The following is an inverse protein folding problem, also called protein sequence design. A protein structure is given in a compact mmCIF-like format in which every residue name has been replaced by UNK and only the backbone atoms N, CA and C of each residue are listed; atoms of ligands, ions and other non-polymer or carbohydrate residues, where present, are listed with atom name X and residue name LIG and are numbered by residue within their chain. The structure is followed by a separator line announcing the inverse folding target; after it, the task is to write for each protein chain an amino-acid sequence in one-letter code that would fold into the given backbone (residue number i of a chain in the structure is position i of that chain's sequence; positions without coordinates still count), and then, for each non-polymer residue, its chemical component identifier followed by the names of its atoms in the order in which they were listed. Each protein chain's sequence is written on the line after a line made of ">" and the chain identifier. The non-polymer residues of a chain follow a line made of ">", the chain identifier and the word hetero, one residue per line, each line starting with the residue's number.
data_IF_667376171853
#
_entry.id   IF_667376171853
#
_cell.length_a   1.000
_cell.length_b   1.000
_cell.length_c   1.000
_cell.angle_alpha   90.00
_cell.angle_beta   90.00
_cell.angle_gamma   90.00
#
_symmetry.space_group_name_H-M   'P 1'
#
loop_
_entity.id
_entity.type
_entity.pdbx_description
1 polymer ?
#
# COMPACT_ATOMS: atom_id res chain seq x y z
N UNK A 1 16.94 8.43 8.10
CA UNK A 1 17.19 9.53 7.06
C UNK A 1 19.17 10.04 7.03
N UNK A 2 19.87 9.39 8.31
CA UNK A 2 20.71 9.29 8.58
C UNK A 2 22.03 7.76 7.73
N UNK A 3 20.71 6.71 7.00
CA UNK A 3 21.61 5.99 6.95
C UNK A 3 21.31 5.36 5.29
N UNK A 4 21.96 4.79 4.79
CA UNK A 4 21.50 4.67 3.12
C UNK A 4 20.47 3.94 2.89
N UNK A 5 19.74 3.67 1.77
CA UNK A 5 18.11 2.27 1.70
C UNK A 5 19.42 1.15 1.65
N UNK A 6 20.34 0.72 1.04
CA UNK A 6 21.09 -0.53 1.59
C UNK A 6 21.29 -1.04 2.81
N UNK A 7 21.72 -0.41 3.55
CA UNK A 7 21.84 -0.33 5.33
C UNK A 7 21.16 -0.72 5.78
N UNK A 8 19.46 -0.04 5.94
CA UNK A 8 18.41 -0.37 6.21
C UNK A 8 17.72 -1.58 5.77
N UNK A 9 18.29 -2.23 4.72
CA UNK A 9 17.39 -3.13 3.90
C UNK A 9 18.13 -4.32 4.46
N UNK A 10 19.82 -4.48 4.45
CA UNK A 10 20.74 -5.23 5.12
C UNK A 10 20.22 -5.34 6.93
N UNK A 11 20.16 -4.33 7.47
CA UNK A 11 19.45 -4.44 9.09
C UNK A 11 18.52 -5.25 9.20
N UNK A 12 17.64 -5.07 8.45
CA UNK A 12 16.57 -5.99 8.48
C UNK A 12 16.44 -7.41 8.31
N UNK A 13 17.33 -7.58 7.26
CA UNK A 13 17.82 -9.26 6.83
C UNK A 13 18.33 -9.86 8.01
N UNK A 14 19.76 -8.58 8.35
CA UNK A 14 20.76 -9.33 9.61
C UNK A 14 20.21 -9.56 10.63
N UNK A 15 18.82 -9.01 10.83
CA UNK A 15 18.17 -9.00 12.36
C UNK A 15 17.30 -10.26 12.34
N UNK A 16 16.96 -10.94 11.21
CA UNK A 16 16.33 -12.49 10.92
C UNK A 16 17.01 -13.26 10.84
N UNK A 17 18.24 -13.18 9.74
CA UNK A 17 19.15 -14.44 9.11
C UNK A 17 20.30 -14.44 9.78
N UNK A 18 21.42 -15.10 9.28
CA UNK A 18 22.48 -15.74 9.59
C UNK A 18 23.32 -15.34 7.74
N UNK A 19 22.73 -14.95 7.17
CA UNK A 19 23.37 -14.69 6.01
C UNK A 19 24.74 -13.97 5.59
N UNK A 20 25.83 -14.26 5.12
CA UNK A 20 26.71 -13.40 4.81
C UNK A 20 26.75 -11.84 4.08
N UNK A 21 27.45 -11.02 4.25
CA UNK A 21 27.46 -9.85 3.59
C UNK A 21 26.58 -9.54 2.14
N UNK A 22 27.42 -10.67 1.62
CA UNK A 22 27.52 -10.86 0.26
C UNK A 22 25.96 -11.45 -0.36
N UNK A 23 25.63 -12.42 0.38
CA UNK A 23 24.43 -13.17 0.25
C UNK A 23 23.25 -11.90 0.87
N UNK A 24 23.16 -11.16 1.88
CA UNK A 24 22.71 -9.95 1.97
C UNK A 24 22.33 -8.69 0.79
N UNK A 25 23.47 -8.43 0.21
CA UNK A 25 23.48 -7.54 -1.03
C UNK A 25 22.69 -7.91 -1.64
N UNK A 26 23.06 -9.39 -2.61
CA UNK A 26 22.65 -9.99 -3.26
C UNK A 26 20.79 -9.95 -3.38
N UNK A 27 20.65 -10.45 -1.99
CA UNK A 27 19.04 -10.13 -1.49
C UNK A 27 18.33 -8.65 -1.68
N UNK A 28 19.20 -8.08 -1.31
CA UNK A 28 18.71 -6.42 -0.86
C UNK A 28 18.51 -6.31 -2.56
N UNK A 29 19.65 -6.72 -3.77
CA UNK A 29 19.08 -6.30 -5.22
C UNK A 29 17.90 -6.98 -5.91
N UNK A 30 17.76 -8.32 -5.64
CA UNK A 30 16.48 -9.58 -5.83
C UNK A 30 15.10 -8.56 -5.58
N UNK A 31 15.47 -8.39 -4.54
CA UNK A 31 13.92 -7.41 -2.86
C UNK A 31 14.10 -6.24 -4.07
N UNK A 32 14.75 -5.11 -4.41
CA UNK A 32 14.56 -3.92 -5.54
C UNK A 32 14.21 -4.18 -6.44
N UNK A 33 14.56 -4.81 -7.25
CA UNK A 33 14.03 -5.88 -8.48
C UNK A 33 12.75 -6.39 -8.42
N UNK A 34 12.63 -7.04 -7.68
CA UNK A 34 10.85 -7.61 -7.22
C UNK A 34 9.90 -6.32 -7.33
N UNK A 35 10.22 -5.62 -6.49
CA UNK A 35 9.50 -4.00 -6.12
C UNK A 35 9.82 -3.23 -7.41
N UNK A 36 10.18 -3.61 -8.53
CA UNK A 36 10.12 -2.79 -10.06
C UNK A 36 11.02 -1.16 -9.84
N UNK A 37 12.35 -1.39 -8.69
CA UNK A 37 13.49 -0.28 -8.83
C UNK A 37 13.95 -0.43 -9.71
N UNK A 38 14.06 0.80 -10.35
CA UNK A 38 15.13 0.61 -11.52
C UNK A 38 16.54 1.49 -11.10
N UNK A 39 17.23 0.52 -11.60
CA UNK A 39 18.81 0.31 -10.89
C UNK A 39 19.11 0.46 -9.48
N UNK A 40 18.67 -0.55 -9.15
CA UNK A 40 18.67 -1.18 -7.86
C UNK A 40 20.05 -0.82 -7.02
N UNK A 41 21.37 -1.56 -8.34
CA UNK A 41 22.67 -0.99 -7.41
C UNK A 41 22.96 0.66 -7.04
N UNK A 42 22.28 1.82 -7.69
CA UNK A 42 22.52 3.49 -7.34
C UNK A 42 21.30 3.41 -6.02
N UNK A 43 20.40 2.41 -6.08
CA UNK A 43 19.42 2.99 -5.22
C UNK A 43 19.84 2.35 -3.66
N UNK A 44 20.78 1.34 -3.72
CA UNK A 44 21.06 0.72 -2.42
C UNK A 44 21.80 1.85 -2.03
N UNK A 45 22.93 2.63 -2.45
CA UNK A 45 23.76 3.83 -1.99
C UNK A 45 22.87 5.16 -1.60
N UNK A 46 21.81 5.21 -2.40
CA UNK A 46 20.95 6.77 -2.32
C UNK A 46 20.53 6.39 -0.60
N UNK A 47 20.13 7.93 0.36
CA UNK A 47 19.82 8.07 1.47
C UNK A 47 17.78 7.98 0.96
N UNK A 48 17.13 7.79 1.58
CA UNK A 48 15.44 7.69 1.60
C UNK A 48 15.25 9.34 1.15
N UNK A 49 15.43 10.60 1.71
CA UNK A 49 15.39 12.02 0.84
C UNK A 49 15.63 11.81 -0.24
N UNK A 50 16.66 11.01 -0.93
CA UNK A 50 16.92 11.43 -2.52
C UNK A 50 15.70 10.53 -3.43
N UNK A 51 14.84 9.52 -2.98
CA UNK A 51 13.73 9.13 -3.49
C UNK A 51 12.50 9.61 -3.44
N UNK A 52 11.50 9.42 -4.29
CA UNK A 52 10.07 9.57 -4.46
C UNK A 52 9.40 8.77 -3.35
N UNK A 53 8.74 9.26 -2.94
CA UNK A 53 7.76 8.82 -1.78
C UNK A 53 7.29 7.31 -2.11
N UNK A 54 6.53 7.17 -3.54
CA UNK A 54 6.06 5.66 -4.02
C UNK A 54 7.38 4.68 -4.03
N UNK A 55 8.93 5.18 -4.08
CA UNK A 55 9.90 4.10 -4.37
C UNK A 55 10.04 4.04 -2.99
N UNK A 56 10.04 4.69 -2.26
CA UNK A 56 10.40 4.59 -0.41
C UNK A 56 9.31 3.38 -0.10
N UNK A 57 8.02 3.92 -0.39
CA UNK A 57 7.22 2.80 0.10
C UNK A 57 7.05 1.42 -0.54
N UNK A 58 6.93 1.38 -1.87
CA UNK A 58 7.62 0.02 -2.54
C UNK A 58 8.73 -0.40 -1.79
N UNK A 59 9.71 0.05 -1.59
CA UNK A 59 10.63 -0.69 -0.94
C UNK A 59 10.65 -0.92 0.71
N UNK A 60 10.02 0.03 1.33
CA UNK A 60 8.98 -0.54 2.46
C UNK A 60 7.98 -1.80 2.51
N UNK A 61 7.43 -1.59 2.03
CA UNK A 61 6.44 -2.96 1.77
C UNK A 61 7.84 -4.51 1.03
N UNK A 62 8.45 -4.01 0.08
CA UNK A 62 9.62 -5.17 -0.13
C UNK A 62 10.36 -5.76 1.44
N UNK A 63 10.82 -4.52 1.77
CA UNK A 63 11.63 -5.15 3.50
C UNK A 63 10.52 -5.90 3.77
N UNK A 64 8.83 -5.76 4.77
CA UNK A 64 7.79 -5.95 5.38
C UNK A 64 7.96 -7.47 4.35
N UNK A 65 7.21 -7.73 3.35
CA UNK A 65 7.53 -8.55 2.79
C UNK A 65 8.53 -9.94 2.71
N UNK A 66 9.52 -9.32 2.53
CA UNK A 66 11.28 -10.15 2.32
C UNK A 66 11.13 -11.35 3.18
N UNK A 67 10.81 -11.40 4.63
CA UNK A 67 10.72 -12.44 5.64
C UNK A 67 9.44 -13.37 5.30
N UNK A 68 8.64 -13.26 4.17
CA UNK A 68 7.27 -13.47 4.34
C UNK A 68 6.52 -14.19 5.36
N UNK A 69 6.02 -12.74 6.09
CA UNK A 69 5.13 -13.19 7.17
C UNK A 69 4.51 -13.57 7.11
N UNK A 70 3.97 -14.39 8.42
CA UNK A 70 2.78 -14.98 8.46
C UNK A 70 1.33 -13.82 8.51
N UNK A 71 1.13 -12.61 8.97
CA UNK A 71 0.61 -11.45 9.07
C UNK A 71 1.34 -10.35 8.79
N UNK A 72 0.92 -9.29 7.84
CA UNK A 72 1.36 -7.84 7.35
C UNK A 72 0.27 -7.13 7.78
N UNK A 73 0.70 -5.66 8.74
CA UNK A 73 -0.08 -5.08 9.03
C UNK A 73 0.52 -3.67 8.17
N UNK A 74 -0.56 -3.32 7.27
CA UNK A 74 -0.64 -1.85 6.71
C UNK A 74 -1.21 -0.23 7.14
N UNK A 75 -0.16 -0.05 7.62
CA UNK A 75 -0.98 1.30 8.29
C UNK A 75 -0.70 3.00 7.06
N UNK A 76 -1.83 2.98 6.94
CA UNK A 76 -1.70 4.48 5.67
C UNK A 76 -0.99 4.04 4.87
N UNK A 77 -0.58 2.86 4.51
CA UNK A 77 0.19 2.51 3.28
C UNK A 77 0.01 3.40 1.94
N UNK A 78 -0.83 4.19 1.59
CA UNK A 78 -1.17 5.02 0.59
C UNK A 78 -1.58 6.44 0.95
N UNK A 79 -1.11 6.89 1.94
CA UNK A 79 -1.22 8.45 2.40
C UNK A 79 0.12 9.37 1.78
N UNK A 80 -0.49 10.67 1.54
CA UNK A 80 -0.12 11.50 1.11
C UNK A 80 0.85 11.27 -0.41
N UNK A 81 0.15 9.87 -1.23
CA UNK A 81 1.05 9.50 -2.40
C UNK A 81 -0.40 9.76 -3.24
N UNK A 82 0.63 10.40 -4.97
CA UNK A 82 -0.50 10.81 -5.57
C UNK A 82 -1.63 9.18 -6.06
N UNK A 83 -2.54 9.89 -7.44
CA UNK A 83 -3.65 8.61 -7.32
C UNK A 83 -2.66 7.67 -8.27
N UNK A 84 -1.93 7.69 -9.36
CA UNK A 84 -0.69 6.83 -9.75
C UNK A 84 -0.14 5.75 -9.08
N UNK A 85 0.41 6.43 -8.62
CA UNK A 85 1.65 5.92 -7.43
C UNK A 85 0.79 4.95 -6.68
N UNK A 86 -0.60 5.47 -6.15
CA UNK A 86 -1.39 4.97 -4.84
C UNK A 86 -1.94 3.63 -5.61
N UNK A 87 -2.30 3.33 -6.76
CA UNK A 87 -2.90 2.40 -7.91
C UNK A 87 -1.76 1.20 -7.75
N UNK A 88 -0.67 1.59 -8.21
CA UNK A 88 0.26 0.66 -8.54
C UNK A 88 1.13 -0.07 -6.91
N UNK A 89 1.11 0.78 -5.57
CA UNK A 89 0.97 0.47 -4.35
C UNK A 89 0.24 -0.73 -3.84
N UNK A 90 -1.12 -0.18 -4.29
CA UNK A 90 -2.50 -1.57 -4.05
C UNK A 90 -2.17 -2.58 -4.62
N UNK A 91 -1.41 -2.73 -6.35
CA UNK A 91 -1.64 -3.68 -6.57
C UNK A 91 -0.22 -4.22 -6.45
N UNK A 92 0.92 -4.14 -5.45
CA UNK A 92 1.91 -4.46 -5.07
C UNK A 92 1.28 -5.33 -3.57
N UNK A 93 0.42 -4.37 -3.00
CA UNK A 93 -0.28 -5.61 -1.73
C UNK A 93 -1.14 -6.59 -2.12
N UNK A 94 -1.99 -6.51 -3.40
CA UNK A 94 -2.60 -7.43 -4.03
C UNK A 94 -1.59 -8.63 -4.42
N UNK A 95 -1.07 -8.55 -4.56
CA UNK A 95 0.60 -9.46 -5.73
C UNK A 95 1.08 -10.26 -4.62
N UNK A 96 1.66 -9.49 -3.45
CA UNK A 96 1.95 -9.99 -1.73
C UNK A 96 1.02 -10.98 -0.99
N UNK A 97 -0.30 -10.44 -1.26
CA UNK A 97 -1.22 -11.67 -0.51
C UNK A 97 -1.76 -12.42 -1.61
N UNK A 98 -1.42 -12.70 -2.97
CA UNK A 98 -1.59 -14.05 -3.44
C UNK A 98 -0.59 -14.58 -3.88
N UNK A 99 0.71 -14.51 -3.92
CA UNK A 99 1.48 -14.85 -4.10
C UNK A 99 2.04 -15.85 -2.66
N UNK A 100 2.20 -15.30 -1.89
CA UNK A 100 2.91 -15.45 -0.37
C UNK A 100 1.61 -15.78 0.77
N UNK A 101 0.26 -15.87 0.15
CA UNK A 101 -0.97 -16.94 1.17
C UNK A 101 -0.32 -15.68 2.54
N UNK A 102 0.16 -14.64 2.35
CA UNK A 102 0.22 -13.80 4.06
C UNK A 102 -1.05 -12.67 3.86
N UNK A 103 -1.73 -13.11 5.38
CA UNK A 103 -3.07 -12.63 6.03
C UNK A 103 -2.73 -11.12 6.14
N UNK A 104 -3.41 -9.98 5.96
CA UNK A 104 -3.15 -8.75 5.65
C UNK A 104 -4.17 -7.90 6.67
N UNK A 105 -3.41 -7.05 7.63
CA UNK A 105 -4.60 -6.13 8.00
C UNK A 105 -3.84 -4.99 7.36
N UNK A 106 -5.19 -3.88 6.58
CA UNK A 106 -4.52 -2.75 6.17
C UNK A 106 -5.72 -2.04 6.42
N UNK A 107 -4.93 -1.00 7.00
CA UNK A 107 -5.77 0.20 7.81
C UNK A 107 -6.18 0.99 6.76
N UNK A 108 -7.15 2.22 6.50
CA UNK A 108 -7.20 3.36 5.84
C UNK A 108 -8.38 3.87 5.60
N UNK A 109 -8.70 5.16 5.51
CA UNK A 109 -9.27 5.97 5.66
C UNK A 109 -10.42 6.68 4.11
N UNK A 110 -9.50 5.21 3.23
CA UNK A 110 -9.93 5.84 1.68
C UNK A 110 -10.65 4.48 1.68
N UNK A 111 -11.99 4.41 1.29
CA UNK A 111 -12.36 3.12 0.91
C UNK A 111 -12.46 2.26 -0.44
N UNK A 112 -11.81 3.73 -1.56
CA UNK A 112 -11.54 2.90 -2.56
C UNK A 112 -10.12 2.21 -2.70
N UNK A 113 -9.42 2.78 -1.70
CA UNK A 113 -7.85 1.81 -1.40
C UNK A 113 -8.81 0.16 -0.42
N UNK A 114 -9.40 0.22 0.46
CA UNK A 114 -9.66 -0.79 1.07
C UNK A 114 -10.53 -1.53 -0.06
N UNK A 115 -11.77 -1.52 -0.48
CA UNK A 115 -12.28 -1.96 -1.73
C UNK A 115 -11.74 -2.89 -2.49
N UNK A 116 -10.11 -2.36 -2.97
CA UNK A 116 -9.39 -3.26 -3.91
C UNK A 116 -8.92 -4.30 -2.86
N UNK A 117 -8.65 -4.14 -1.91
CA UNK A 117 -7.20 -4.97 -1.32
C UNK A 117 -8.71 -6.65 -0.41
N UNK A 118 -9.10 -5.34 0.46
CA UNK A 118 -9.92 -6.08 1.60
C UNK A 118 -10.84 -7.41 1.25
N UNK A 119 -11.05 -8.65 1.81
CA UNK A 119 -11.84 -9.35 1.83
C UNK A 119 -13.12 -9.45 2.86
N UNK A 120 -12.48 -8.74 3.79
CA UNK A 120 -13.77 -8.15 5.48
C UNK A 120 -13.34 -6.46 5.01
N UNK A 121 -14.01 -5.96 5.99
CA UNK A 121 -14.07 -4.25 6.38
C UNK A 121 -14.67 -4.52 7.77
N UNK A 122 -13.87 -3.67 8.25
CA UNK A 122 -14.37 -3.40 10.13
C UNK A 122 -14.29 -2.02 9.98
N UNK A 123 -15.11 -1.07 10.85
CA UNK A 123 -15.22 0.44 10.04
C UNK A 123 -15.15 0.35 12.04
N UNK A 124 -13.96 1.26 11.90
CA UNK A 124 -13.85 2.02 13.30
C UNK A 124 -14.59 3.33 13.78
N UNK A 125 -15.19 3.86 14.63
CA UNK A 125 -15.44 4.95 15.24
C UNK A 125 -15.35 5.39 16.42
N UNK A 126 -14.64 6.29 17.28
CA UNK A 126 -14.23 6.35 18.41
C UNK A 126 -13.85 5.13 19.35
N UNK A 127 -13.27 4.84 18.70
CA UNK A 127 -12.79 3.76 19.71
C UNK A 127 -13.56 2.19 19.56
N UNK A 128 -14.51 2.32 18.74
CA UNK A 128 -15.37 1.19 18.79
C UNK A 128 -16.14 0.68 17.10
N UNK A 129 -15.80 -0.62 17.20
CA UNK A 129 -16.49 -1.48 15.97
C UNK A 129 -18.14 -0.94 15.77
N UNK A 130 -18.22 -0.26 14.79
CA UNK A 130 -19.54 0.52 14.49
C UNK A 130 -20.14 -0.59 13.12
N UNK A 131 -19.36 -0.78 12.07
CA UNK A 131 -19.78 -1.51 11.13
C UNK A 131 -19.03 -3.04 11.12
N UNK A 132 -19.66 -3.64 10.11
CA UNK A 132 -18.28 -4.93 9.99
C UNK A 132 -19.17 -5.67 8.70
N UNK A 133 -18.29 -6.01 7.47
CA UNK A 133 -18.61 -7.02 7.10
C UNK A 133 -18.03 -7.01 5.49
N UNK A 134 -18.35 -7.77 4.39
CA UNK A 134 -17.81 -7.26 3.15
C UNK A 134 -18.20 -6.01 2.36
N UNK A 135 -17.22 -5.68 1.44
CA UNK A 135 -17.15 -4.11 0.79
C UNK A 135 -19.09 -4.05 0.85
N UNK A 136 -19.78 -4.99 -0.37
CA UNK A 136 -21.32 -4.94 -0.87
C UNK A 136 -21.44 -4.45 0.56
N UNK A 137 -21.81 -5.10 1.47
CA UNK A 137 -22.62 -4.91 2.85
C UNK A 137 -22.00 -3.20 3.41
N UNK A 138 -21.22 -2.92 3.58
CA UNK A 138 -20.47 -1.80 3.96
C UNK A 138 -21.41 -0.58 3.06
N UNK A 139 -20.97 -0.95 1.48
CA UNK A 139 -21.81 -0.11 0.57
C UNK A 139 -23.24 -0.09 0.68
N UNK A 140 -24.11 -1.21 1.09
CA UNK A 140 -25.13 -1.15 1.10
C UNK A 140 -26.54 -1.25 1.85
N UNK A 141 -25.56 -1.84 2.91
CA UNK A 141 -26.43 -2.23 4.48
C UNK A 141 -25.45 -1.62 5.73
N UNK A 142 -24.60 -0.68 5.91
CA UNK A 142 -24.49 -0.04 6.60
C UNK A 142 -25.32 0.27 7.32
N UNK A 143 -25.44 0.02 8.55
CA UNK A 143 -26.19 0.72 9.86
C UNK A 143 -25.83 2.13 10.64
N UNK A 144 -24.39 2.51 11.10
CA UNK A 144 -23.80 3.08 11.49
C UNK A 144 -24.08 4.62 10.77
N UNK A 145 -24.48 5.97 11.16
CA UNK A 145 -24.55 7.31 10.81
C UNK A 145 -22.88 7.27 9.62
N UNK A 146 -21.99 7.25 10.76
CA UNK A 146 -20.00 7.50 10.35
C UNK A 146 -20.28 6.81 8.95
N UNK A 147 -20.30 5.32 9.13
CA UNK A 147 -19.76 4.41 8.12
C UNK A 147 -20.86 4.77 6.58
N UNK A 148 -22.13 5.25 7.16
CA UNK A 148 -22.84 5.84 5.54
C UNK A 148 -22.20 6.94 5.07
N UNK A 149 -21.92 8.17 6.12
CA UNK A 149 -21.09 9.10 5.48
C UNK A 149 -20.24 8.39 4.80
N UNK A 150 -18.92 8.17 5.06
CA UNK A 150 -18.05 7.62 4.53
C UNK A 150 -18.32 7.28 3.18
N UNK A 151 -19.48 5.81 3.14
CA UNK A 151 -19.92 5.91 2.20
C UNK A 151 -20.57 6.68 0.89
N UNK A 152 -21.22 7.98 1.28
CA UNK A 152 -21.52 8.59 0.43
C UNK A 152 -20.32 10.30 0.19
N UNK A 153 -19.33 10.26 0.66
CA UNK A 153 -17.94 10.76 0.73
C UNK A 153 -17.59 10.57 -0.71
N UNK A 154 -17.25 8.95 -0.63
CA UNK A 154 -16.68 8.30 -1.61
C UNK A 154 -17.79 8.20 -2.60
N UNK A 155 -18.60 7.77 -2.78
CA UNK A 155 -19.85 8.52 -4.13
C UNK A 155 -19.68 9.94 -4.81
N UNK A 156 -19.78 10.87 -3.94
CA UNK A 156 -19.37 12.53 -4.48
C UNK A 156 -17.96 12.43 -5.53
N UNK A 157 -17.40 11.74 -4.56
CA UNK A 157 -15.68 11.98 -5.47
C UNK A 157 -15.83 11.39 -6.79
N UNK A 158 -16.53 10.12 -6.86
CA UNK A 158 -16.57 9.37 -7.82
C UNK A 158 -17.66 10.19 -9.22
N UNK A 159 -18.67 10.86 -8.39
CA UNK A 159 -19.66 11.61 -9.49
C UNK A 159 -18.90 12.92 -10.24
N UNK A 160 -17.76 13.24 -9.36
CA UNK A 160 -17.75 14.72 -9.72
C UNK A 160 -16.08 14.38 -10.67
N UNK A 161 -15.63 13.04 -10.70
CA UNK A 161 -14.67 12.63 -11.17
C UNK A 161 -15.25 12.03 -12.59
N UNK A 162 -16.55 11.51 -12.76
CA UNK A 162 -16.92 11.10 -13.98
C UNK A 162 -17.34 12.15 -14.80
N UNK A 163 -18.02 13.44 -14.11
CA UNK A 163 -18.14 14.36 -14.57
C UNK A 163 -17.40 15.38 -15.25
N UNK A 164 -16.16 15.54 -14.31
CA UNK A 164 -14.97 15.99 -15.12
C UNK A 164 -14.50 15.20 -16.53
N UNK A 165 -14.34 14.33 -16.33
CA UNK A 165 -14.19 13.01 -17.78
C UNK A 165 -15.45 13.13 -18.96
N UNK A 166 -16.43 13.47 -18.52
CA UNK A 166 -17.39 13.46 -19.63
C UNK A 166 -17.62 15.22 -19.82
N UNK A 167 -17.22 15.78 -19.36
CA UNK A 167 -16.95 17.20 -19.73
C UNK A 167 -15.65 17.17 -20.91
N UNK A 168 -14.74 16.54 -20.15
CA UNK A 168 -13.23 16.88 -21.24
C UNK A 168 -13.67 16.06 -22.71
N UNK A 169 -14.05 14.83 -22.77
CA UNK A 169 -14.85 14.13 -24.31
C UNK A 169 -15.76 15.48 -25.18
N UNK A 170 -16.33 16.06 -24.50
CA UNK A 170 -17.23 17.56 -25.11
C UNK A 170 -16.22 18.62 -25.68
N UNK A 171 -14.98 19.10 -25.31
CA UNK A 171 -13.77 19.80 -25.33
C UNK A 171 -13.02 19.37 -26.73
N UNK A 172 -12.67 17.53 -26.81
CA UNK A 172 -12.15 17.48 -27.63
C UNK A 172 -12.92 16.84 -29.43
N UNK A 173 -14.27 16.46 -28.98
CA UNK A 173 -14.97 16.77 -30.27
C UNK A 173 -15.15 17.54 -31.32
#
# INVERSE_FOLDING_TARGET
>A
PLYRVGDQIAESFAAHNSWSGEEIRRRSLELLEKMRIRSPEEVLEKYPHQLSGGMLQRIMIGIATAMEPALLIADEPTTAIDAITQYEILNEFLRVKQENQTAMVFISHDLNAISRVADRIVVLNQGRVVDEGDFQHILHHAQDLYTRLLVEKRADVMRRYRQVLAGKERDYA
#
